data_IF_059655859159
#
_entry.id   IF_059655859159
#
_cell.length_a   1.000
_cell.length_b   1.000
_cell.length_c   1.000
_cell.angle_alpha   90.00
_cell.angle_beta   90.00
_cell.angle_gamma   90.00
#
_symmetry.space_group_name_H-M   'P 1'
#
loop_
_entity.id
_entity.type
_entity.pdbx_description
1 polymer ?
#
# COMPACT_ATOMS: atom_id res chain seq x y z
N UNK A 1 -19.06 18.16 3.72
CA UNK A 1 -18.21 18.26 3.62
C UNK A 1 -17.61 17.42 2.17
N UNK A 2 -16.80 18.24 1.24
CA UNK A 2 -16.96 17.34 0.10
C UNK A 2 -15.15 17.01 -0.25
N UNK A 3 -15.15 15.33 -0.37
CA UNK A 3 -13.74 14.89 -0.67
C UNK A 3 -13.69 15.18 -2.15
N UNK A 4 -12.17 15.09 -2.31
CA UNK A 4 -11.79 15.25 -3.75
C UNK A 4 -10.59 14.07 -3.66
N UNK A 5 -11.04 12.75 -4.86
CA UNK A 5 -10.79 11.71 -4.69
C UNK A 5 -9.28 11.87 -5.69
N UNK A 6 -8.70 11.17 -5.86
CA UNK A 6 -7.54 11.53 -7.22
C UNK A 6 -7.38 9.64 -7.71
N UNK A 7 -7.00 9.27 -8.74
CA UNK A 7 -6.84 8.38 -9.80
C UNK A 7 -5.91 8.34 -10.35
N UNK A 8 -4.53 7.52 -9.57
CA UNK A 8 -2.63 7.62 -10.23
C UNK A 8 -2.73 6.50 -11.15
N UNK A 9 -2.61 7.05 -12.20
CA UNK A 9 -2.51 5.91 -13.54
C UNK A 9 -0.81 5.88 -13.58
N UNK A 10 -0.25 4.52 -13.21
CA UNK A 10 1.49 4.67 -13.38
C UNK A 10 1.86 3.67 -13.83
N UNK A 11 2.57 3.54 -14.46
CA UNK A 11 3.34 2.02 -14.93
C UNK A 11 4.47 1.97 -13.96
N UNK A 12 4.73 0.48 -13.75
CA UNK A 12 5.44 0.77 -12.54
C UNK A 12 7.10 0.73 -12.93
N UNK A 13 8.07 0.66 -12.50
CA UNK A 13 9.83 0.78 -12.73
C UNK A 13 10.26 -0.27 -12.52
N UNK A 14 11.74 -0.23 -12.72
CA UNK A 14 12.64 -1.27 -12.64
C UNK A 14 12.64 -1.83 -11.22
N UNK A 15 12.85 -0.96 -10.21
CA UNK A 15 12.84 -1.44 -8.78
C UNK A 15 12.08 -0.84 -7.81
N UNK A 16 12.03 -0.70 -6.37
CA UNK A 16 10.95 -0.25 -6.08
C UNK A 16 11.70 0.77 -4.91
N UNK A 17 12.62 1.35 -5.07
CA UNK A 17 12.90 2.78 -5.23
C UNK A 17 12.46 3.66 -5.68
N UNK A 18 12.89 3.37 -6.65
CA UNK A 18 11.75 4.50 -8.49
C UNK A 18 10.50 4.25 -8.09
N UNK A 19 10.10 3.69 -8.07
CA UNK A 19 8.68 3.43 -7.94
C UNK A 19 7.94 4.32 -6.48
N UNK A 20 8.50 3.95 -5.81
CA UNK A 20 8.32 4.73 -4.30
C UNK A 20 8.76 6.44 -4.60
N UNK A 21 9.82 6.34 -4.95
CA UNK A 21 9.53 7.91 -5.31
C UNK A 21 8.51 8.83 -6.53
N UNK A 22 8.30 7.56 -7.37
CA UNK A 22 7.40 7.74 -8.15
C UNK A 22 6.24 8.16 -7.58
N UNK A 23 5.43 7.61 -6.88
CA UNK A 23 4.22 7.74 -5.80
C UNK A 23 4.54 8.62 -5.54
N UNK A 24 5.27 8.95 -4.18
CA UNK A 24 5.64 10.34 -4.12
C UNK A 24 5.57 11.58 -4.68
N UNK A 25 6.16 11.26 -5.65
CA UNK A 25 5.84 12.77 -6.56
C UNK A 25 4.22 12.66 -7.16
N UNK A 26 3.83 11.47 -7.43
CA UNK A 26 1.92 11.92 -7.45
C UNK A 26 1.25 12.26 -7.08
N UNK A 27 1.43 11.59 -5.51
CA UNK A 27 0.94 11.98 -4.25
C UNK A 27 1.06 13.66 -4.16
N UNK A 28 2.19 14.39 -4.51
CA UNK A 28 2.62 15.54 -4.30
C UNK A 28 1.76 16.47 -5.16
N UNK A 29 1.78 15.84 -6.24
CA UNK A 29 1.07 16.61 -7.63
C UNK A 29 -0.37 16.51 -7.53
N UNK A 30 -1.20 15.35 -6.64
CA UNK A 30 -2.17 15.11 -6.54
C UNK A 30 -2.97 16.20 -5.38
N UNK A 31 -2.32 16.53 -4.15
CA UNK A 31 -2.32 17.25 -3.59
C UNK A 31 -2.49 18.51 -4.22
N UNK A 32 -1.69 18.98 -4.51
CA UNK A 32 -1.11 20.54 -5.19
C UNK A 32 -2.32 20.56 -5.93
N UNK A 33 -2.88 19.59 -6.78
CA UNK A 33 -4.18 19.94 -7.35
C UNK A 33 -5.53 19.92 -6.76
N UNK A 34 -5.67 19.92 -5.47
CA UNK A 34 -6.30 19.96 -4.29
C UNK A 34 -7.28 18.46 -3.53
N UNK A 35 -6.48 17.49 -4.25
CA UNK A 35 -7.07 15.91 -3.78
C UNK A 35 -6.50 15.89 -2.33
N UNK A 36 -7.81 15.06 -1.36
CA UNK A 36 -7.95 14.72 -0.01
C UNK A 36 -7.61 13.38 -0.33
N UNK A 37 -7.20 12.21 -1.02
CA UNK A 37 -7.11 10.91 -1.19
C UNK A 37 -6.53 10.69 -2.48
N UNK A 38 -5.63 9.84 -2.58
CA UNK A 38 -5.01 9.21 -3.44
C UNK A 38 -5.43 7.56 -3.71
N UNK A 39 -5.60 7.17 -4.70
CA UNK A 39 -6.04 5.50 -5.39
C UNK A 39 -4.97 5.05 -6.08
N UNK A 40 -3.97 4.30 -5.55
CA UNK A 40 -2.72 3.76 -6.43
C UNK A 40 -3.35 2.79 -7.16
N UNK A 41 -2.77 2.05 -8.42
CA UNK A 41 -3.73 1.08 -9.42
C UNK A 41 -2.53 -0.35 -8.22
N UNK A 42 -3.42 -1.29 -8.31
CA UNK A 42 -3.04 -2.49 -8.07
C UNK A 42 -1.36 -2.71 -8.45
N UNK A 43 -0.82 -3.30 -7.81
CA UNK A 43 0.81 -3.47 -7.23
C UNK A 43 1.76 -2.63 -8.16
N UNK A 44 1.28 -1.60 -7.61
CA UNK A 44 2.07 -0.13 -8.04
C UNK A 44 3.60 -0.28 -7.74
N UNK A 45 3.83 -0.89 -6.90
CA UNK A 45 5.09 -0.50 -6.21
C UNK A 45 6.33 -1.59 -7.06
N UNK A 46 5.82 -2.88 -7.38
CA UNK A 46 6.61 -3.93 -8.11
C UNK A 46 5.94 -4.33 -9.24
N UNK A 47 5.20 -4.05 -10.19
CA UNK A 47 4.29 -4.53 -10.87
C UNK A 47 4.05 -6.10 -10.67
N UNK A 48 3.63 -6.58 -12.01
CA UNK A 48 3.37 -7.50 -11.99
C UNK A 48 4.31 -8.59 -12.32
N UNK A 49 5.40 -8.60 -11.73
CA UNK A 49 6.81 -9.66 -12.25
C UNK A 49 6.49 -10.21 -10.60
N UNK A 50 6.70 -11.21 -11.30
CA UNK A 50 6.03 -12.34 -10.45
C UNK A 50 7.67 -13.36 -10.07
N UNK A 51 8.77 -12.92 -9.94
CA UNK A 51 10.19 -14.13 -9.56
C UNK A 51 10.03 -14.99 -9.06
N UNK A 52 9.67 -16.58 -9.02
CA UNK A 52 10.12 -17.43 -7.85
C UNK A 52 11.22 -17.35 -7.08
N UNK A 53 12.12 -16.43 -7.24
CA UNK A 53 13.61 -16.02 -6.52
C UNK A 53 13.27 -15.67 -5.18
N UNK A 54 13.69 -15.86 -4.64
CA UNK A 54 13.50 -15.79 -2.79
C UNK A 54 14.14 -14.16 -2.31
N UNK A 55 15.35 -13.86 -3.25
CA UNK A 55 16.09 -13.01 -3.04
C UNK A 55 15.58 -11.59 -3.40
N UNK A 56 15.38 -11.77 -4.49
CA UNK A 56 14.68 -11.07 -5.43
C UNK A 56 12.92 -10.21 -4.30
N UNK A 57 12.15 -11.35 -4.05
CA UNK A 57 11.41 -10.98 -3.16
C UNK A 57 11.16 -10.24 -2.15
N UNK A 58 12.45 -10.80 -1.09
CA UNK A 58 13.29 -9.87 0.00
C UNK A 58 13.32 -8.36 -0.31
N UNK A 59 14.49 -8.13 -1.69
CA UNK A 59 15.10 -6.85 -2.06
C UNK A 59 13.80 -6.13 -2.15
N UNK A 60 12.41 -6.54 -3.13
CA UNK A 60 11.70 -5.82 -3.85
C UNK A 60 10.48 -5.79 -2.48
N UNK A 61 10.39 -6.14 -1.34
CA UNK A 61 9.32 -6.27 -0.36
C UNK A 61 9.69 -4.93 0.34
N UNK A 62 8.37 -4.45 1.03
CA UNK A 62 8.28 -3.25 2.12
C UNK A 62 8.26 -3.97 3.13
N UNK A 63 9.16 -3.37 4.28
CA UNK A 63 9.05 -3.81 5.57
C UNK A 63 7.78 -3.67 6.17
N UNK A 64 7.12 -4.74 6.81
CA UNK A 64 5.32 -4.73 7.64
C UNK A 64 5.46 -4.43 8.91
N UNK A 65 5.19 -3.00 9.56
CA UNK A 65 4.82 -2.64 10.45
C UNK A 65 3.46 -3.57 11.13
N UNK A 66 3.77 -4.88 12.13
CA UNK A 66 3.22 -5.61 12.82
C UNK A 66 2.83 -4.80 13.65
N UNK A 67 2.87 -3.71 14.29
CA UNK A 67 2.54 -2.93 15.46
C UNK A 67 1.82 -2.25 15.54
N UNK A 68 1.80 -1.47 14.61
CA UNK A 68 1.11 -0.76 13.67
C UNK A 68 -0.40 -1.27 13.36
N UNK A 69 -0.14 -2.30 12.53
CA UNK A 69 -1.46 -3.20 12.14
C UNK A 69 -2.40 -3.64 13.38
N UNK A 70 -1.66 -4.16 14.71
CA UNK A 70 -1.97 -4.41 15.92
C UNK A 70 -3.05 -3.35 16.26
N UNK A 71 -2.25 -1.85 16.13
CA UNK A 71 -2.81 -1.00 17.18
C UNK A 71 -3.88 -0.14 16.06
N UNK A 72 -3.99 -0.57 14.99
CA UNK A 72 -4.98 0.16 14.17
C UNK A 72 -6.42 -0.76 14.32
N UNK A 73 -6.27 -2.65 14.22
CA UNK A 73 -7.21 -3.57 14.44
C UNK A 73 -8.32 -2.82 15.72
N UNK A 74 -7.48 -2.32 16.69
CA UNK A 74 -8.06 -1.84 18.40
C UNK A 74 -8.72 -0.92 17.72
N UNK A 75 -8.51 0.09 16.44
CA UNK A 75 -9.43 1.38 16.43
C UNK A 75 -10.18 1.71 15.51
N UNK A 76 -10.40 0.30 14.78
CA UNK A 76 -10.58 0.40 13.61
C UNK A 76 -12.87 -0.11 13.70
N UNK A 77 -13.16 1.26 13.21
CA UNK A 77 -14.62 1.14 12.99
C UNK A 77 -15.22 0.68 11.72
N UNK A 78 -16.22 -0.25 11.78
CA UNK A 78 -16.83 -0.90 10.22
C UNK A 78 -16.42 -2.33 10.28
N UNK A 79 -16.24 -3.12 11.05
CA UNK A 79 -15.88 -4.59 11.15
C UNK A 79 -16.52 -5.45 10.06
N UNK A 80 -14.96 -5.80 9.29
CA UNK A 80 -15.17 -6.90 7.86
C UNK A 80 -15.76 -7.75 8.91
N UNK A 81 -17.15 -8.24 8.53
CA UNK A 81 -17.88 -9.33 8.35
C UNK A 81 -16.73 -10.60 8.34
N UNK A 82 -16.09 -10.38 7.39
CA UNK A 82 -15.69 -11.63 6.64
C UNK A 82 -14.23 -11.31 7.50
N UNK A 83 -13.58 -10.49 7.73
CA UNK A 83 -12.11 -11.23 8.48
C UNK A 83 -12.32 -12.11 9.02
N UNK A 84 -11.41 -13.21 9.14
CA UNK A 84 -10.91 -13.90 10.31
C UNK A 84 -9.61 -14.04 10.88
N UNK A 85 -9.51 -13.21 11.99
CA UNK A 85 -8.35 -12.64 12.48
C UNK A 85 -7.22 -13.78 13.20
N UNK A 86 -7.53 -14.62 13.79
CA UNK A 86 -7.42 -15.73 13.69
C UNK A 86 -6.49 -16.79 13.34
N UNK A 87 -6.89 -16.62 11.74
CA UNK A 87 -6.12 -17.26 10.43
C UNK A 87 -5.05 -16.76 10.35
N UNK A 88 -4.65 -15.21 10.63
CA UNK A 88 -3.56 -14.49 9.97
C UNK A 88 -2.68 -14.17 11.15
N UNK A 89 -2.12 -15.33 11.79
CA UNK A 89 -0.89 -15.65 13.02
C UNK A 89 -0.59 -14.13 13.66
N UNK A 90 0.67 -13.70 13.02
CA UNK A 90 1.08 -12.71 13.80
C UNK A 90 0.60 -11.33 13.78
N UNK A 91 -0.79 -11.22 13.02
CA UNK A 91 -1.16 -9.87 13.37
C UNK A 91 -2.51 -10.36 14.53
N UNK A 92 -2.45 -11.19 14.81
CA UNK A 92 -3.70 -11.77 16.13
C UNK A 92 -3.28 -11.73 17.34
N UNK A 93 -2.06 -11.58 17.91
CA UNK A 93 -1.89 -11.31 18.92
C UNK A 93 -1.62 -10.39 19.53
#
# INVERSE_FOLDING_TARGET
>A
MKLKIAFLQLLPELNIEDNIEKGIRACREAKAKGADIVLFPEMWSSGYVFTHNGEWLEQNSVSLDVDMLRMYRKREMGGLKNRRPKLYGLISE
#
